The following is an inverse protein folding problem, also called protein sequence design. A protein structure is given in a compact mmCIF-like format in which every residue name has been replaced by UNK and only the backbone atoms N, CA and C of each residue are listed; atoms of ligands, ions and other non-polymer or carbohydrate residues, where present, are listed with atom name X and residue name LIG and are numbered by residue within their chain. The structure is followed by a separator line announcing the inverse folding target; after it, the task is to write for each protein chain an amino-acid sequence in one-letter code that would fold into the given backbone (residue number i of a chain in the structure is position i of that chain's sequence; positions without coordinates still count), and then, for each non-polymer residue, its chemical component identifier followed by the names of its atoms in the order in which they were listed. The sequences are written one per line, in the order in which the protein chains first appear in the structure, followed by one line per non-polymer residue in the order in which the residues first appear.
data_IF_176697358973
#
_entry.id   IF_176697358973
#
_cell.length_a   1.000
_cell.length_b   1.000
_cell.length_c   1.000
_cell.angle_alpha   90.00
_cell.angle_beta   90.00
_cell.angle_gamma   90.00
#
_symmetry.space_group_name_H-M   'P 1'
#
loop_
_entity.id
_entity.type
_entity.pdbx_description
1 polymer ?
#
# COMPACT_ATOMS: atom_id res chain seq x y z
N UNK A 1 -25.72 -21.15 -1.46
CA UNK A 1 -24.72 -22.19 -1.06
C UNK A 1 -23.46 -21.87 -0.32
N UNK A 2 -22.56 -22.60 0.06
CA UNK A 2 -21.06 -22.52 0.52
C UNK A 2 -19.94 -22.97 -0.69
N UNK A 3 -19.11 -21.83 -0.31
CA UNK A 3 -18.38 -21.84 -1.04
C UNK A 3 -16.64 -22.46 -0.51
N UNK A 4 -15.87 -23.59 -0.90
CA UNK A 4 -14.66 -23.75 -0.17
C UNK A 4 -13.63 -22.97 -0.82
N UNK A 5 -12.81 -22.22 0.19
CA UNK A 5 -11.86 -21.42 -0.05
C UNK A 5 -10.43 -22.47 -0.78
N UNK A 6 -10.33 -21.79 -2.29
CA UNK A 6 -8.66 -22.83 -2.61
C UNK A 6 -7.83 -22.44 -1.83
N UNK A 7 -7.10 -21.97 -1.17
CA UNK A 7 -6.33 -21.65 -0.16
C UNK A 7 -6.18 -22.20 0.92
N UNK A 8 -6.97 -21.87 1.69
CA UNK A 8 -7.18 -22.47 3.40
C UNK A 8 -8.35 -23.63 3.38
N UNK A 9 -8.94 -23.93 2.65
CA UNK A 9 -10.03 -24.79 2.46
C UNK A 9 -11.01 -25.01 3.59
N UNK A 10 -11.21 -23.56 4.45
CA UNK A 10 -12.20 -23.32 4.95
C UNK A 10 -13.37 -22.67 4.03
N UNK A 11 -14.66 -23.42 4.64
CA UNK A 11 -16.27 -22.86 3.93
C UNK A 11 -16.99 -21.84 4.46
N UNK A 12 -17.04 -21.17 3.24
CA UNK A 12 -17.55 -19.67 2.64
C UNK A 12 -18.68 -19.11 2.38
N UNK A 13 -19.66 -18.70 2.72
CA UNK A 13 -21.03 -18.06 2.19
C UNK A 13 -20.80 -17.98 1.06
N UNK A 14 -21.47 -17.76 -0.17
CA UNK A 14 -21.28 -17.91 -1.22
C UNK A 14 -21.22 -16.16 -2.09
N UNK A 15 -21.89 -15.51 -1.01
CA UNK A 15 -21.79 -13.84 -1.02
C UNK A 15 -20.34 -13.31 -0.57
N UNK A 16 -19.56 -14.02 -0.06
CA UNK A 16 -18.06 -12.76 0.31
C UNK A 16 -17.44 -13.59 -0.71
N UNK A 17 -17.23 -12.42 -1.24
CA UNK A 17 -16.20 -11.75 -2.20
C UNK A 17 -14.17 -12.31 -1.83
N UNK A 18 -14.34 -11.98 -0.55
CA UNK A 18 -13.16 -12.95 0.10
C UNK A 18 -13.25 -13.91 1.47
N UNK A 19 -12.27 -14.93 1.29
CA UNK A 19 -12.62 -15.74 2.79
C UNK A 19 -12.15 -14.99 4.15
N UNK A 20 -12.99 -15.26 5.00
CA UNK A 20 -12.91 -14.85 6.00
C UNK A 20 -11.67 -15.37 7.43
N UNK A 21 -11.03 -16.10 6.71
CA UNK A 21 -10.16 -16.45 7.32
C UNK A 21 -8.43 -16.30 7.21
N UNK A 22 -8.47 -16.10 5.50
CA UNK A 22 -6.88 -15.95 4.87
C UNK A 22 -7.37 -14.56 3.58
N UNK A 23 -8.56 -14.09 3.47
CA UNK A 23 -8.61 -13.41 3.08
C UNK A 23 -8.37 -13.39 1.45
N UNK A 24 -8.10 -14.47 1.01
CA UNK A 24 -8.17 -15.48 -0.27
C UNK A 24 -9.70 -14.76 -1.27
N UNK A 25 -9.51 -14.08 -2.59
CA UNK A 25 -10.55 -13.90 -3.61
C UNK A 25 -11.41 -15.15 -3.13
N UNK A 26 -12.79 -15.54 -3.70
CA UNK A 26 -13.62 -16.40 -3.64
C UNK A 26 -14.55 -16.70 -4.87
N UNK A 27 -14.62 -15.50 -5.89
CA UNK A 27 -15.38 -15.40 -6.82
C UNK A 27 -14.91 -14.39 -8.11
N UNK A 28 -15.41 -14.50 -9.25
CA UNK A 28 -14.65 -13.88 -10.31
C UNK A 28 -14.61 -12.52 -9.88
N UNK A 29 -13.98 -11.64 -10.16
CA UNK A 29 -13.60 -10.23 -10.03
C UNK A 29 -14.80 -9.60 -11.37
N UNK A 30 -16.04 -9.29 -11.10
CA UNK A 30 -17.17 -8.28 -11.53
C UNK A 30 -16.99 -7.11 -10.91
N UNK A 31 -15.92 -6.65 -10.69
CA UNK A 31 -15.56 -4.91 -10.47
C UNK A 31 -14.98 -4.21 -11.67
N UNK A 32 -15.15 -3.06 -11.78
CA UNK A 32 -14.44 -2.45 -12.32
C UNK A 32 -12.76 -2.88 -12.63
N UNK A 33 -12.45 -3.20 -14.00
CA UNK A 33 -11.01 -3.85 -14.00
C UNK A 33 -9.92 -2.54 -13.05
N UNK A 34 -9.48 -2.82 -11.94
CA UNK A 34 -8.71 -2.22 -10.93
C UNK A 34 -7.71 -1.64 -11.72
N UNK A 35 -7.66 -0.14 -12.01
CA UNK A 35 -6.82 0.20 -13.07
C UNK A 35 -5.17 0.10 -11.97
N UNK A 36 -4.37 -0.28 -12.13
CA UNK A 36 -3.15 -0.85 -11.61
C UNK A 36 -2.62 0.92 -11.10
N UNK A 37 -2.80 1.20 -9.76
CA UNK A 37 -2.19 2.21 -9.53
C UNK A 37 -0.66 2.02 -9.63
N UNK A 38 -0.26 3.82 -9.97
CA UNK A 38 1.02 3.44 -10.17
C UNK A 38 1.60 4.03 -9.19
N UNK A 39 2.79 3.22 -8.62
CA UNK A 39 3.73 3.90 -7.59
C UNK A 39 5.09 4.59 -8.14
N UNK A 40 5.04 5.42 -7.15
CA UNK A 40 6.59 6.18 -7.85
C UNK A 40 7.39 5.33 -7.14
N UNK A 41 8.38 5.60 -8.07
CA UNK A 41 9.52 4.57 -7.59
C UNK A 41 10.69 5.84 -7.39
N UNK A 42 10.84 6.12 -6.24
CA UNK A 42 12.42 6.76 -5.94
C UNK A 42 12.92 6.22 -5.05
N UNK A 43 14.28 6.11 -5.31
CA UNK A 43 15.15 5.88 -4.01
C UNK A 43 15.07 6.38 -2.78
N UNK A 44 14.81 5.84 -1.61
CA UNK A 44 14.63 5.92 0.06
C UNK A 44 15.82 6.30 1.06
N UNK A 45 16.84 6.06 0.40
CA UNK A 45 18.06 6.80 0.88
C UNK A 45 18.04 8.19 1.58
N UNK A 46 18.71 7.88 2.95
CA UNK A 46 19.03 9.21 3.00
C UNK A 46 18.01 10.39 3.31
N UNK A 47 16.64 10.37 4.04
CA UNK A 47 15.24 10.89 3.83
C UNK A 47 15.10 11.91 5.69
N UNK A 48 16.91 13.02 4.91
CA UNK A 48 16.93 13.72 6.16
C UNK A 48 15.87 15.20 6.26
N UNK A 49 15.52 15.83 7.14
CA UNK A 49 14.53 17.18 7.12
C UNK A 49 14.99 17.89 6.22
N UNK A 50 14.04 18.34 5.73
CA UNK A 50 14.90 19.57 4.59
C UNK A 50 15.16 18.79 3.35
N UNK A 51 15.31 17.68 2.70
CA UNK A 51 15.26 17.37 1.37
C UNK A 51 14.21 17.30 0.50
N UNK A 52 14.15 17.26 -0.54
CA UNK A 52 12.73 17.36 -1.81
C UNK A 52 13.05 16.03 -2.22
N UNK A 53 11.78 15.00 -2.18
CA UNK A 53 11.58 14.22 -2.04
C UNK A 53 10.91 13.77 -3.47
N UNK A 54 10.95 13.19 -4.82
CA UNK A 54 10.26 13.19 -6.18
C UNK A 54 10.29 14.51 -6.70
N UNK A 55 10.78 15.48 -6.33
CA UNK A 55 10.95 16.83 -6.84
C UNK A 55 8.88 17.42 -6.25
N UNK A 56 8.60 17.02 -5.15
CA UNK A 56 7.99 17.62 -5.16
C UNK A 56 7.02 17.53 -3.27
N UNK A 57 7.87 16.36 -2.57
CA UNK A 57 7.52 16.36 -0.97
C UNK A 57 8.84 16.74 -0.25
N UNK A 58 8.41 17.69 0.66
CA UNK A 58 9.43 18.28 1.15
C UNK A 58 9.58 17.67 2.47
N UNK A 59 10.82 16.88 3.10
CA UNK A 59 10.39 15.99 4.12
C UNK A 59 10.30 17.03 5.53
N UNK A 60 9.69 16.90 6.68
CA UNK A 60 9.86 17.30 7.81
C UNK A 60 10.38 16.84 8.73
N UNK A 61 9.89 15.34 9.29
CA UNK A 61 10.49 14.59 10.08
C UNK A 61 10.05 13.34 10.02
N UNK A 62 10.68 11.94 10.57
CA UNK A 62 10.51 10.68 10.63
C UNK A 62 8.88 10.94 11.81
N UNK A 63 7.74 10.15 11.16
CA UNK A 63 6.86 10.07 12.31
C UNK A 63 7.18 8.45 13.04
N UNK A 64 7.48 7.53 11.84
CA UNK A 64 7.93 6.19 12.73
C UNK A 64 7.79 5.06 11.68
N UNK A 65 8.62 4.00 11.95
CA UNK A 65 9.13 2.85 11.46
C UNK A 65 8.17 1.29 11.59
N UNK A 66 8.03 0.42 10.64
CA UNK A 66 7.48 -0.52 10.91
C UNK A 66 7.77 -1.78 9.95
N UNK A 67 6.91 -2.74 10.00
CA UNK A 67 7.13 -3.88 8.92
C UNK A 67 7.74 -3.43 7.76
N UNK A 68 6.68 -2.82 6.76
CA UNK A 68 6.48 -2.40 5.65
C UNK A 68 7.31 -1.21 5.19
N UNK A 69 8.11 -0.35 6.02
CA UNK A 69 9.21 0.62 5.65
C UNK A 69 8.69 1.84 6.91
N UNK A 70 8.75 2.69 6.45
CA UNK A 70 8.64 4.04 7.28
C UNK A 70 7.70 5.23 6.57
N UNK A 71 7.21 6.29 7.72
CA UNK A 71 6.47 7.06 7.75
C UNK A 71 7.35 8.68 7.78
N UNK A 72 6.98 9.57 7.22
CA UNK A 72 7.48 10.75 6.76
C UNK A 72 6.43 11.92 7.54
N UNK A 73 6.47 12.86 8.07
CA UNK A 73 5.76 14.31 7.84
C UNK A 73 6.57 14.63 6.69
N UNK A 74 5.86 15.48 5.69
CA UNK A 74 6.43 15.73 4.61
C UNK A 74 5.35 17.23 3.99
N UNK A 75 5.86 18.11 3.42
CA UNK A 75 5.12 19.08 2.40
C UNK A 75 4.87 18.95 1.08
N UNK A 76 3.47 18.70 0.83
CA UNK A 76 3.43 18.80 -0.44
C UNK A 76 3.42 20.03 -1.69
N UNK A 77 4.49 20.91 -2.07
CA UNK A 77 4.55 21.64 -2.19
C UNK A 77 3.88 22.04 -3.32
N UNK A 78 3.19 21.09 -3.98
CA UNK A 78 2.10 21.11 -5.47
C UNK A 78 0.96 21.59 -4.87
N UNK A 79 0.49 20.96 -3.74
CA UNK A 79 -1.14 21.63 -3.34
C UNK A 79 -1.04 22.31 -1.75
N UNK A 80 0.05 22.16 -1.46
CA UNK A 80 0.76 23.32 0.14
C UNK A 80 0.01 22.62 1.21
N UNK A 81 0.01 21.34 1.35
CA UNK A 81 -0.31 20.76 2.42
C UNK A 81 0.57 19.83 3.51
N UNK A 82 0.54 19.56 4.71
CA UNK A 82 1.40 18.82 5.31
C UNK A 82 0.36 16.95 5.13
N UNK A 83 1.08 16.00 4.46
CA UNK A 83 1.03 14.67 4.16
C UNK A 83 1.81 13.81 5.03
N UNK A 84 1.36 12.71 5.31
CA UNK A 84 2.10 11.51 5.47
C UNK A 84 2.92 10.29 4.27
N UNK A 85 3.97 10.39 4.07
CA UNK A 85 4.32 9.74 3.12
C UNK A 85 4.98 8.56 3.61
N UNK A 86 4.37 7.59 3.30
CA UNK A 86 4.72 6.40 3.16
C UNK A 86 5.87 5.40 2.48
N UNK A 87 6.89 5.33 2.75
CA UNK A 87 7.86 4.49 2.00
C UNK A 87 8.26 3.13 2.17
N UNK A 88 7.92 2.26 1.07
CA UNK A 88 7.24 1.01 1.15
C UNK A 88 8.75 0.15 0.88
N UNK A 89 9.15 -0.67 1.94
CA UNK A 89 10.92 -1.64 1.34
C UNK A 89 10.64 -1.99 -0.32
N UNK A 90 11.70 -1.71 -0.90
CA UNK A 90 12.03 -2.48 -1.97
C UNK A 90 11.34 -3.80 -2.27
N UNK A 91 11.84 -4.56 -1.11
CA UNK A 91 11.84 -5.93 -0.94
C UNK A 91 10.48 -6.48 -0.87
N UNK A 92 9.25 -5.71 -0.44
CA UNK A 92 8.11 -5.25 -0.28
C UNK A 92 6.81 -5.04 -1.39
N UNK A 93 7.72 -4.12 -1.96
CA UNK A 93 6.88 -3.51 -3.25
C UNK A 93 7.57 -4.15 -4.71
N UNK A 94 8.20 -4.99 -4.59
CA UNK A 94 8.89 -5.99 -5.76
C UNK A 94 7.61 -7.01 -5.74
N UNK A 95 7.16 -7.37 -4.86
CA UNK A 95 6.12 -8.88 -4.98
C UNK A 95 5.04 -8.24 -5.47
N UNK A 96 5.38 -8.20 -7.21
CA UNK A 96 4.33 -8.32 -8.04
C UNK A 96 3.22 -9.57 -8.27
#
# INVERSE_FOLDING_TARGET
MSIKCPKCKTDNPETLKFCGECGTQLGPSEGPKISKTMTLETPAEGLSRGILFAGRYEIIEELGTGGMGSVYRAEDTKIRQEVALKLIRPEIASSR
#
